data_IF_211698632908
#
_entry.id   IF_211698632908
#
_cell.length_a   1.000
_cell.length_b   1.000
_cell.length_c   1.000
_cell.angle_alpha   90.00
_cell.angle_beta   90.00
_cell.angle_gamma   90.00
#
_symmetry.space_group_name_H-M   'P 1'
#
loop_
_entity.id
_entity.type
_entity.pdbx_description
1 polymer ?
2 polymer ?
3 water ?
#
# COMPACT_ATOMS: atom_id res chain seq x y z
N UNK A 1 -2.03 14.22 14.85
CA UNK A 1 -2.12 15.02 13.54
C UNK A 1 -2.60 14.22 12.34
N UNK A 2 -2.56 14.82 11.19
CA UNK A 2 -2.98 14.09 10.05
C UNK A 2 -1.96 12.96 9.72
N UNK A 3 -2.48 11.95 9.02
CA UNK A 3 -1.58 10.85 8.70
C UNK A 3 -0.56 11.30 7.63
N UNK A 4 0.67 10.88 7.79
CA UNK A 4 1.61 11.27 6.75
C UNK A 4 1.53 10.43 5.46
N UNK A 5 0.70 9.42 5.49
CA UNK A 5 0.76 8.48 4.35
C UNK A 5 -0.38 8.46 3.45
N UNK A 6 -1.33 9.34 3.65
CA UNK A 6 -2.50 9.33 2.80
C UNK A 6 -2.39 10.38 1.75
N UNK A 7 -2.34 9.97 0.47
CA UNK A 7 -2.08 10.96 -0.56
C UNK A 7 -3.19 11.25 -1.51
N UNK A 8 -4.38 10.78 -1.17
CA UNK A 8 -5.50 11.10 -2.00
C UNK A 8 -5.48 10.46 -3.36
N UNK A 9 -6.00 11.12 -4.35
CA UNK A 9 -6.13 10.53 -5.67
C UNK A 9 -4.95 10.99 -6.53
N UNK A 10 -3.89 10.22 -6.46
CA UNK A 10 -2.63 10.56 -7.25
C UNK A 10 -2.55 9.41 -8.18
N UNK A 11 -2.06 9.63 -9.37
CA UNK A 11 -1.94 8.52 -10.37
C UNK A 11 -0.87 7.53 -9.94
N UNK A 12 -1.10 6.27 -10.38
CA UNK A 12 -0.09 5.28 -10.09
C UNK A 12 1.31 5.71 -10.46
N UNK A 13 1.41 6.25 -11.68
CA UNK A 13 2.76 6.64 -12.13
C UNK A 13 3.40 7.76 -11.33
N UNK A 14 2.56 8.70 -10.81
CA UNK A 14 3.11 9.73 -9.95
C UNK A 14 3.53 9.18 -8.63
N UNK A 15 2.79 8.17 -8.08
CA UNK A 15 3.23 7.57 -6.81
C UNK A 15 4.61 6.89 -7.02
N UNK A 16 4.76 6.24 -8.18
CA UNK A 16 6.13 5.61 -8.40
C UNK A 16 7.21 6.72 -8.48
N UNK A 17 6.95 7.80 -9.20
CA UNK A 17 7.93 8.89 -9.28
C UNK A 17 8.30 9.38 -7.91
N UNK A 18 7.32 9.67 -7.08
CA UNK A 18 7.62 10.15 -5.72
C UNK A 18 8.33 9.18 -4.88
N UNK A 19 7.95 7.89 -4.90
CA UNK A 19 8.62 6.94 -4.04
C UNK A 19 10.05 6.57 -4.49
N UNK A 20 10.25 6.64 -5.77
CA UNK A 20 11.61 6.30 -6.31
C UNK A 20 12.66 7.19 -5.74
N UNK A 21 12.28 8.40 -5.39
CA UNK A 21 13.16 9.41 -4.86
C UNK A 21 13.45 9.25 -3.41
N UNK A 22 12.72 8.37 -2.73
CA UNK A 22 12.94 8.22 -1.29
C UNK A 22 14.10 7.35 -1.08
N UNK A 23 14.80 7.51 0.01
CA UNK A 23 15.91 6.62 0.04
C UNK A 23 15.76 5.42 0.89
N UNK A 24 14.75 5.33 1.72
CA UNK A 24 14.68 4.18 2.58
C UNK A 24 13.71 3.13 2.08
N UNK A 25 14.04 1.88 2.26
CA UNK A 25 13.20 0.77 1.88
C UNK A 25 11.98 0.84 2.83
N UNK A 26 10.81 0.61 2.26
CA UNK A 26 9.60 0.61 3.13
C UNK A 26 8.86 1.94 2.98
N UNK A 27 9.46 2.96 2.39
CA UNK A 27 8.75 4.27 2.19
C UNK A 27 7.48 3.93 1.40
N UNK A 28 6.34 4.50 1.82
CA UNK A 28 5.06 4.06 1.22
C UNK A 28 4.06 5.18 1.27
N UNK A 29 2.98 4.95 0.53
CA UNK A 29 1.83 5.84 0.60
C UNK A 29 0.62 5.05 0.23
N UNK A 30 -0.58 5.49 0.77
CA UNK A 30 -1.84 4.96 0.36
C UNK A 30 -2.48 5.98 -0.52
N UNK A 31 -3.06 5.49 -1.63
CA UNK A 31 -3.74 6.40 -2.61
C UNK A 31 -5.04 5.85 -2.92
N UNK A 32 -5.91 6.71 -3.41
CA UNK A 32 -7.21 6.26 -3.92
C UNK A 32 -7.04 5.84 -5.36
N UNK A 33 -7.42 4.64 -5.66
CA UNK A 33 -7.18 4.12 -7.00
C UNK A 33 -7.96 4.87 -8.10
N UNK A 34 -7.28 5.14 -9.21
CA UNK A 34 -7.95 5.74 -10.40
C UNK A 34 -8.51 4.64 -11.28
N UNK A 35 -7.99 3.43 -11.25
CA UNK A 35 -8.54 2.38 -12.11
C UNK A 35 -9.71 1.68 -11.50
N UNK A 36 -9.81 1.73 -10.19
CA UNK A 36 -10.93 1.07 -9.55
C UNK A 36 -11.49 2.03 -8.50
N UNK A 37 -12.41 2.92 -8.90
CA UNK A 37 -12.98 3.85 -7.92
C UNK A 37 -13.58 3.23 -6.71
N UNK A 38 -13.23 3.79 -5.55
CA UNK A 38 -13.67 3.28 -4.25
C UNK A 38 -12.68 2.36 -3.61
N UNK A 39 -11.62 2.00 -4.37
CA UNK A 39 -10.61 1.12 -3.79
C UNK A 39 -9.37 1.97 -3.47
N UNK A 40 -8.63 1.47 -2.46
CA UNK A 40 -7.35 2.07 -2.11
C UNK A 40 -6.20 1.14 -2.57
N UNK A 41 -5.09 1.79 -2.85
CA UNK A 41 -3.84 1.12 -3.21
C UNK A 41 -2.73 1.52 -2.34
N UNK A 42 -1.85 0.56 -2.08
CA UNK A 42 -0.70 0.81 -1.23
C UNK A 42 0.51 0.74 -2.18
N UNK A 43 1.30 1.80 -2.21
CA UNK A 43 2.51 1.78 -3.11
C UNK A 43 3.70 1.83 -2.15
N UNK A 44 4.75 0.98 -2.40
CA UNK A 44 5.83 0.92 -1.43
C UNK A 44 7.17 0.70 -2.20
N UNK A 45 8.17 1.35 -1.65
CA UNK A 45 9.53 1.18 -2.25
C UNK A 45 10.30 0.10 -1.57
N UNK A 46 10.98 -0.77 -2.42
CA UNK A 46 11.85 -1.70 -1.83
C UNK A 46 12.95 -2.06 -2.85
N UNK A 47 14.19 -1.94 -2.40
CA UNK A 47 15.17 -2.50 -3.41
C UNK A 47 15.18 -1.94 -4.83
N UNK A 48 15.23 -0.61 -4.88
CA UNK A 48 15.23 0.22 -6.04
C UNK A 48 14.04 -0.03 -6.93
N UNK A 49 12.88 -0.39 -6.38
CA UNK A 49 11.74 -0.67 -7.24
C UNK A 49 10.50 -0.19 -6.39
N UNK A 50 9.41 -0.06 -7.09
CA UNK A 50 8.13 0.30 -6.40
C UNK A 50 7.13 -0.74 -6.72
N UNK A 51 6.44 -1.25 -5.66
CA UNK A 51 5.39 -2.30 -5.84
C UNK A 51 4.05 -1.74 -5.41
N UNK A 52 3.02 -2.22 -6.03
CA UNK A 52 1.62 -1.75 -5.70
C UNK A 52 0.81 -2.92 -5.23
N UNK A 53 0.05 -2.67 -4.16
CA UNK A 53 -0.85 -3.65 -3.57
C UNK A 53 -2.23 -3.08 -3.56
N UNK A 54 -3.22 -3.93 -3.70
CA UNK A 54 -4.60 -3.40 -3.62
C UNK A 54 -5.01 -3.64 -2.17
N UNK A 55 -5.67 -2.64 -1.55
CA UNK A 55 -6.19 -2.94 -0.16
C UNK A 55 -7.54 -3.68 -0.43
N UNK A 56 -7.55 -4.91 0.02
CA UNK A 56 -8.75 -5.77 -0.20
C UNK A 56 -9.77 -5.54 0.91
N UNK A 57 -11.04 -5.80 0.60
CA UNK A 57 -12.13 -5.65 1.60
C UNK A 57 -12.96 -6.89 1.51
N UNK A 58 -13.34 -7.42 2.66
CA UNK A 58 -14.10 -8.66 2.57
C UNK A 58 -15.58 -8.42 2.82
N UNK A 59 -16.23 -9.57 2.98
CA UNK A 59 -17.67 -9.49 3.22
C UNK A 59 -18.13 -8.88 4.52
N UNK A 60 -17.25 -8.72 5.51
CA UNK A 60 -17.61 -8.07 6.78
C UNK A 60 -17.17 -6.67 6.74
N UNK A 61 -16.62 -6.21 5.59
CA UNK A 61 -16.15 -4.83 5.50
C UNK A 61 -14.72 -4.58 5.99
N UNK A 62 -13.98 -5.67 6.22
CA UNK A 62 -12.66 -5.51 6.81
C UNK A 62 -11.65 -5.31 5.73
N UNK A 63 -10.56 -4.67 6.06
CA UNK A 63 -9.49 -4.42 5.05
C UNK A 63 -8.39 -5.40 5.30
N UNK A 64 -7.69 -5.79 4.21
CA UNK A 64 -6.55 -6.75 4.42
C UNK A 64 -5.70 -6.72 3.15
N UNK A 65 -4.48 -7.25 3.31
CA UNK A 65 -3.64 -7.42 2.10
C UNK A 65 -3.58 -8.93 1.71
N UNK A 66 -3.44 -9.81 2.69
CA UNK A 66 -3.32 -11.27 2.44
C UNK A 66 -4.32 -12.09 3.27
N UNK A 67 -4.10 -12.12 4.58
CA UNK A 67 -4.98 -12.94 5.47
C UNK A 67 -5.43 -12.24 6.71
N UNK A 68 -4.61 -11.43 7.32
CA UNK A 68 -4.98 -10.76 8.60
C UNK A 68 -5.85 -9.56 8.23
N UNK A 69 -6.95 -9.45 8.94
CA UNK A 69 -8.02 -8.41 8.68
C UNK A 69 -8.10 -7.36 9.72
N UNK A 70 -8.41 -6.17 9.24
CA UNK A 70 -8.42 -5.00 10.07
C UNK A 70 -9.63 -4.16 9.86
N UNK A 71 -10.01 -3.44 10.93
CA UNK A 71 -11.17 -2.59 10.83
C UNK A 71 -10.93 -1.26 10.22
N UNK A 72 -9.71 -0.81 9.94
CA UNK A 72 -9.48 0.50 9.36
C UNK A 72 -8.18 0.43 8.56
N UNK A 73 -8.08 1.40 7.69
CA UNK A 73 -6.81 1.53 6.99
C UNK A 73 -5.74 1.83 7.98
N UNK A 74 -5.96 2.72 8.98
CA UNK A 74 -4.95 3.04 9.93
C UNK A 74 -4.46 1.79 10.66
N UNK A 75 -5.33 0.88 11.04
CA UNK A 75 -4.85 -0.30 11.76
C UNK A 75 -4.05 -1.20 10.76
N UNK A 76 -4.46 -1.27 9.55
CA UNK A 76 -3.69 -2.15 8.57
C UNK A 76 -2.35 -1.52 8.42
N UNK A 77 -2.20 -0.24 8.25
CA UNK A 77 -0.87 0.37 8.10
C UNK A 77 0.01 0.13 9.31
N UNK A 78 -0.54 0.32 10.51
CA UNK A 78 0.35 0.22 11.67
C UNK A 78 0.72 -1.24 11.89
N UNK A 79 -0.09 -2.20 11.59
CA UNK A 79 0.29 -3.64 11.72
C UNK A 79 1.49 -3.90 10.76
N UNK A 80 1.45 -3.33 9.59
CA UNK A 80 2.54 -3.63 8.58
C UNK A 80 3.78 -2.83 8.78
N UNK A 81 3.87 -2.05 9.85
CA UNK A 81 5.14 -1.43 10.15
C UNK A 81 6.04 -2.51 10.73
N UNK A 82 5.50 -3.61 11.21
CA UNK A 82 6.38 -4.65 11.83
C UNK A 82 6.10 -6.03 11.31
N UNK A 83 5.21 -6.20 10.29
CA UNK A 83 4.96 -7.49 9.68
C UNK A 83 5.02 -7.14 8.18
N UNK A 84 5.75 -7.94 7.41
CA UNK A 84 5.91 -7.57 6.03
C UNK A 84 4.64 -7.52 5.20
N UNK A 85 4.69 -6.60 4.28
CA UNK A 85 3.57 -6.55 3.32
C UNK A 85 3.73 -7.53 2.20
N UNK A 86 4.99 -8.06 2.00
CA UNK A 86 5.24 -9.02 0.90
C UNK A 86 5.44 -10.42 1.46
N UNK A 87 5.12 -11.40 0.64
CA UNK A 87 5.30 -12.80 1.06
C UNK A 87 6.70 -13.26 0.67
N UNK A 88 7.34 -12.58 -0.23
CA UNK A 88 8.72 -13.02 -0.60
C UNK A 88 9.87 -12.11 -0.25
N UNK A 89 9.61 -10.89 0.25
CA UNK A 89 10.65 -9.98 0.61
C UNK A 89 10.19 -9.37 1.95
N UNK A 90 11.11 -8.86 2.74
CA UNK A 90 10.79 -8.25 4.01
C UNK A 90 10.63 -6.78 3.77
N UNK A 91 9.36 -6.34 3.72
CA UNK A 91 9.14 -4.94 3.40
C UNK A 91 8.22 -4.42 4.53
N UNK A 92 8.83 -3.63 5.40
CA UNK A 92 8.08 -3.07 6.57
C UNK A 92 7.84 -1.60 6.25
N UNK A 93 6.59 -1.16 6.46
CA UNK A 93 6.28 0.21 6.13
C UNK A 93 6.96 1.24 7.04
N UNK A 94 7.40 2.30 6.38
CA UNK A 94 8.08 3.40 7.01
C UNK A 94 7.52 4.68 6.46
N UNK A 95 7.19 5.67 7.29
CA UNK A 95 6.62 6.88 6.70
C UNK A 95 7.64 7.70 5.89
N UNK A 96 7.12 8.42 4.91
CA UNK A 96 7.89 9.36 4.12
C UNK A 96 7.78 10.58 5.09
N UNK B 1 -7.59 -3.54 -16.26
CA UNK B 1 -7.03 -3.17 -14.87
C UNK B 1 -5.54 -3.64 -14.59
N UNK B 2 -4.60 -2.69 -14.28
CA UNK B 2 -3.17 -2.89 -14.00
C UNK B 2 -3.11 -3.92 -12.93
N UNK B 3 -1.91 -4.21 -12.56
CA UNK B 3 -1.80 -5.34 -11.63
C UNK B 3 -1.35 -4.90 -10.29
N UNK B 4 -1.62 -5.76 -9.37
CA UNK B 4 -1.28 -5.57 -7.90
C UNK B 4 -0.64 -6.83 -7.41
N UNK B 5 0.34 -6.76 -6.56
CA UNK B 5 1.11 -7.91 -6.10
C UNK B 5 0.23 -8.96 -5.42
N UNK B 6 -0.82 -8.48 -4.77
CA UNK B 6 -1.63 -9.40 -3.99
C UNK B 6 -2.94 -9.79 -4.63
N UNK B 7 -3.09 -9.50 -5.95
CA UNK B 7 -4.27 -9.89 -6.69
C UNK B 7 -3.73 -10.83 -7.80
N UNK B 8 -3.97 -12.11 -7.67
CA UNK B 8 -3.41 -13.01 -8.68
C UNK B 8 -4.16 -12.93 -10.00
N UNK B 9 -3.39 -12.83 -11.08
CA UNK B 9 -3.93 -12.79 -12.44
C UNK B 9 -3.67 -14.22 -12.96
#
# INVERSE_FOLDING_TARGET
GSMAWFFGKIPRAKAEEMLSKQRHDGAFLIRESESAPGDFSLSVKFGNDVQHFKVLRDGAGKYFLWVVKFNSLNELVDYHRSTSVSRNQQIFLRDI
APSYVNVQN
#
